data_IF_029715228216
#
_entry.id   IF_029715228216
#
_cell.length_a   1.000
_cell.length_b   1.000
_cell.length_c   1.000
_cell.angle_alpha   90.00
_cell.angle_beta   90.00
_cell.angle_gamma   90.00
#
_symmetry.space_group_name_H-M   'P 1'
#
loop_
_entity.id
_entity.type
_entity.pdbx_description
1 polymer ?
#
# COMPACT_ATOMS: atom_id res chain seq x y z
N UNK A 1 -22.11 -10.61 3.79
CA UNK A 1 -20.54 -11.15 3.43
C UNK A 1 -20.35 -11.13 2.02
N UNK A 2 -21.35 -10.60 1.04
CA UNK A 2 -20.54 -10.84 -0.36
C UNK A 2 -20.97 -9.66 -1.03
N UNK A 3 -20.88 -8.57 -0.25
CA UNK A 3 -20.87 -6.92 -0.84
C UNK A 3 -20.23 -6.47 -1.47
N UNK A 4 -20.57 -6.98 -2.89
CA UNK A 4 -19.83 -5.91 -4.46
C UNK A 4 -18.81 -6.85 -4.95
N UNK A 5 -19.18 -7.99 -5.36
CA UNK A 5 -18.83 -8.38 -6.34
C UNK A 5 -19.18 -7.69 -8.09
N UNK A 6 -17.99 -6.70 -8.37
CA UNK A 6 -17.95 -6.29 -9.41
C UNK A 6 -19.23 -6.80 -10.98
N UNK A 7 -20.03 -6.07 -11.55
CA UNK A 7 -20.84 -6.62 -12.24
C UNK A 7 -19.88 -7.45 -13.36
N UNK A 8 -18.87 -6.96 -13.94
CA UNK A 8 -18.28 -7.76 -15.24
C UNK A 8 -17.50 -9.48 -14.48
N UNK A 9 -17.75 -9.49 -13.22
CA UNK A 9 -16.96 -10.29 -12.34
C UNK A 9 -18.36 -11.51 -12.21
N UNK A 10 -19.39 -11.04 -11.82
CA UNK A 10 -21.07 -11.51 -11.36
C UNK A 10 -20.74 -12.84 -12.59
N UNK A 11 -20.76 -12.68 -13.57
CA UNK A 11 -20.88 -13.90 -14.59
C UNK A 11 -19.60 -14.96 -14.80
N UNK A 12 -18.70 -14.53 -13.57
CA UNK A 12 -17.35 -15.25 -13.85
C UNK A 12 -17.47 -15.90 -12.54
N UNK A 13 -18.19 -15.83 -11.36
CA UNK A 13 -18.36 -16.70 -10.54
C UNK A 13 -18.32 -18.03 -10.65
N UNK A 14 -17.46 -19.00 -10.36
CA UNK A 14 -16.82 -20.35 -10.32
C UNK A 14 -18.36 -20.53 -9.84
N UNK A 15 -18.27 -22.22 -10.31
CA UNK A 15 -19.65 -22.72 -9.65
C UNK A 15 -19.18 -24.06 -9.16
N UNK A 16 -19.62 -25.12 -8.10
CA UNK A 16 -18.97 -26.11 -7.18
C UNK A 16 -18.37 -27.07 -8.49
N UNK A 17 -18.85 -27.46 -9.30
CA UNK A 17 -18.09 -27.73 -10.88
C UNK A 17 -17.10 -27.55 -11.85
N UNK A 18 -16.85 -26.06 -11.18
CA UNK A 18 -16.00 -25.45 -12.35
C UNK A 18 -14.53 -25.87 -11.51
N UNK A 19 -13.80 -25.74 -12.70
CA UNK A 19 -12.35 -26.31 -12.69
C UNK A 19 -11.76 -25.49 -11.78
N UNK A 20 -10.32 -26.07 -11.22
CA UNK A 20 -9.70 -25.57 -10.52
C UNK A 20 -8.81 -24.70 -10.37
N UNK A 21 -8.54 -24.34 -11.98
CA UNK A 21 -8.26 -23.33 -12.30
C UNK A 21 -8.98 -21.85 -12.22
N UNK A 22 -10.21 -21.78 -12.77
CA UNK A 22 -11.53 -20.98 -12.58
C UNK A 22 -11.83 -20.66 -11.09
N UNK A 23 -11.48 -21.58 -10.21
CA UNK A 23 -11.24 -21.46 -8.62
C UNK A 23 -10.12 -20.54 -8.32
N UNK A 24 -9.12 -20.89 -8.56
CA UNK A 24 -8.28 -20.28 -8.63
C UNK A 24 -7.90 -18.64 -8.92
N UNK A 25 -8.51 -18.48 -10.28
CA UNK A 25 -8.66 -16.65 -10.68
C UNK A 25 -9.49 -16.46 -9.89
N UNK A 26 -10.76 -16.87 -9.60
CA UNK A 26 -11.65 -16.17 -8.35
C UNK A 26 -10.69 -15.73 -7.38
N UNK A 27 -10.48 -16.72 -6.20
CA UNK A 27 -9.68 -16.30 -4.78
C UNK A 27 -8.63 -15.46 -5.09
N UNK A 28 -7.97 -15.67 -6.52
CA UNK A 28 -6.40 -14.22 -6.76
C UNK A 28 -7.72 -13.24 -7.03
N UNK A 29 -8.09 -13.14 -7.71
CA UNK A 29 -9.15 -11.77 -8.25
C UNK A 29 -9.83 -11.15 -6.75
N UNK A 30 -10.11 -11.81 -5.69
CA UNK A 30 -10.64 -11.10 -4.90
C UNK A 30 -9.95 -11.06 -3.65
N UNK A 31 -8.64 -12.18 -3.55
CA UNK A 31 -8.42 -11.52 -2.65
C UNK A 31 -6.69 -11.54 -2.53
N UNK A 32 -5.81 -11.89 -3.48
CA UNK A 32 -4.75 -11.19 -3.68
C UNK A 32 -4.42 -10.31 -4.86
N UNK A 33 -5.51 -10.15 -5.67
CA UNK A 33 -5.52 -8.83 -7.13
C UNK A 33 -6.31 -7.97 -5.90
N UNK A 34 -7.28 -8.42 -5.11
CA UNK A 34 -7.98 -7.75 -4.84
C UNK A 34 -9.12 -6.64 -5.66
N UNK A 35 -9.16 -6.97 -6.65
CA UNK A 35 -9.84 -6.49 -7.93
C UNK A 35 -11.32 -6.36 -7.79
N UNK A 36 -12.11 -6.82 -6.69
CA UNK A 36 -13.38 -6.41 -6.39
C UNK A 36 -13.44 -4.93 -5.67
N UNK A 37 -12.04 -4.43 -4.90
CA UNK A 37 -12.39 -3.86 -4.52
C UNK A 37 -12.45 -2.21 -5.37
N UNK A 38 -10.92 -2.85 -6.75
CA UNK A 38 -10.76 -1.76 -7.96
C UNK A 38 -12.23 -1.67 -8.76
N UNK A 39 -13.03 -2.59 -8.64
CA UNK A 39 -14.56 -2.48 -9.45
C UNK A 39 -14.84 -1.43 -9.32
N UNK A 40 -15.04 -1.32 -7.84
CA UNK A 40 -16.14 -0.20 -7.69
C UNK A 40 -15.73 1.47 -7.35
N UNK A 41 -14.45 1.27 -7.93
CA UNK A 41 -13.25 2.77 -7.81
C UNK A 41 -14.10 3.43 -9.46
N UNK A 42 -14.36 4.54 -9.62
CA UNK A 42 -14.53 5.37 -11.17
C UNK A 42 -13.44 4.90 -12.28
N UNK A 43 -13.96 4.61 -13.33
CA UNK A 43 -13.49 3.88 -14.20
C UNK A 43 -12.26 4.85 -14.54
N UNK A 44 -12.11 6.06 -14.54
CA UNK A 44 -11.23 6.89 -14.69
C UNK A 44 -9.72 6.62 -13.92
N UNK A 45 -10.52 6.18 -12.52
CA UNK A 45 -9.57 5.60 -11.16
C UNK A 45 -8.81 4.56 -11.56
N UNK A 46 -9.89 3.36 -11.96
CA UNK A 46 -9.25 2.31 -12.33
C UNK A 46 -8.39 2.61 -13.61
N UNK A 47 -8.35 2.98 -14.75
CA UNK A 47 -7.27 3.21 -15.58
C UNK A 47 -6.47 3.77 -15.59
N UNK A 48 -6.29 4.60 -14.44
CA UNK A 48 -5.10 5.35 -13.89
C UNK A 48 -4.18 4.12 -12.62
N UNK A 49 -5.27 3.48 -12.16
CA UNK A 49 -3.87 2.73 -11.29
C UNK A 49 -3.66 1.60 -12.40
N UNK A 50 -4.34 1.33 -13.34
CA UNK A 50 -3.75 0.34 -14.30
C UNK A 50 -2.77 0.73 -15.23
N UNK A 51 -2.49 2.25 -15.75
CA UNK A 51 -1.39 2.67 -16.13
C UNK A 51 -0.17 3.08 -15.74
N UNK A 52 -0.34 3.06 -14.29
CA UNK A 52 0.77 3.19 -13.00
C UNK A 52 1.37 1.69 -12.59
N UNK A 53 0.56 0.67 -12.72
CA UNK A 53 0.81 -0.62 -12.19
C UNK A 53 1.83 -1.22 -13.39
N UNK A 54 0.83 -0.52 -15.39
CA UNK A 54 2.01 -1.12 -15.99
C UNK A 54 3.60 -0.23 -15.95
N UNK A 55 3.54 0.73 -15.34
CA UNK A 55 4.95 1.16 -15.33
C UNK A 55 5.83 0.69 -14.24
N UNK A 56 5.18 -0.27 -13.71
CA UNK A 56 5.95 -0.92 -12.51
C UNK A 56 6.60 -2.34 -12.37
N UNK A 57 6.48 -2.97 -13.67
CA UNK A 57 6.90 -4.27 -13.72
C UNK A 57 8.78 -3.95 -13.17
N UNK A 58 8.81 -4.39 -12.00
CA UNK A 58 10.18 -3.66 -10.83
C UNK A 58 11.21 -5.40 -11.89
N UNK A 59 12.27 -5.07 -12.93
CA UNK A 59 13.08 -4.97 -13.40
C UNK A 59 14.28 -4.67 -13.45
N UNK A 60 15.09 -4.36 -12.71
CA UNK A 60 16.98 -4.03 -12.35
C UNK A 60 17.59 -4.57 -11.32
N UNK A 61 18.47 -5.25 -11.69
CA UNK A 61 19.95 -5.32 -10.49
C UNK A 61 20.95 -4.69 -11.22
N UNK A 62 22.02 -4.85 -11.00
CA UNK A 62 22.84 -3.70 -9.82
C UNK A 62 23.77 -3.33 -10.78
N UNK A 63 23.58 -2.34 -11.27
CA UNK A 63 25.10 -1.21 -11.08
C UNK A 63 24.77 0.24 -11.80
N UNK A 64 25.43 1.03 -10.47
CA UNK A 64 26.37 2.68 -10.62
C UNK A 64 26.11 2.83 -12.10
N UNK A 65 25.20 4.24 -11.79
CA UNK A 65 25.48 5.72 -12.37
C UNK A 65 25.23 6.48 -11.87
N UNK A 66 26.33 7.31 -11.62
CA UNK A 66 26.46 8.88 -11.37
C UNK A 66 25.70 9.87 -12.52
N UNK A 67 24.83 10.54 -12.45
CA UNK A 67 24.11 12.04 -13.84
C UNK A 67 22.71 11.79 -13.42
N UNK A 68 22.07 12.90 -12.52
CA UNK A 68 21.15 13.88 -13.05
C UNK A 68 20.18 13.52 -13.33
N UNK A 69 19.05 13.48 -12.24
CA UNK A 69 18.10 14.33 -12.13
C UNK A 69 16.75 13.39 -13.41
N UNK A 70 16.30 12.48 -13.82
CA UNK A 70 15.58 11.99 -14.59
C UNK A 70 14.66 10.70 -14.26
N UNK A 71 14.66 9.73 -13.00
CA UNK A 71 14.60 8.51 -12.40
C UNK A 71 14.04 8.90 -11.17
N UNK A 72 12.53 8.59 -11.05
CA UNK A 72 11.65 8.72 -9.65
C UNK A 72 12.35 7.95 -8.59
N UNK A 73 13.63 8.61 -8.10
CA UNK A 73 14.36 7.33 -6.92
C UNK A 73 13.18 7.02 -5.47
N UNK A 74 13.20 5.79 -5.24
CA UNK A 74 12.70 4.81 -4.17
C UNK A 74 13.63 5.16 -3.76
N UNK A 75 13.12 6.08 -2.68
CA UNK A 75 14.05 6.27 -1.63
C UNK A 75 14.47 5.34 -0.09
N UNK A 76 13.38 4.59 0.47
CA UNK A 76 13.12 3.63 0.97
C UNK A 76 11.85 2.85 0.98
N UNK A 77 11.66 1.79 1.29
CA UNK A 77 10.46 0.72 1.59
C UNK A 77 10.62 -0.37 3.22
N UNK A 78 9.84 -0.71 3.32
CA UNK A 78 9.66 -1.48 4.63
C UNK A 78 8.24 -1.88 5.33
N UNK A 79 8.41 -2.69 5.95
CA UNK A 79 7.29 -3.01 6.80
C UNK A 79 7.49 -1.96 8.37
N UNK A 80 6.35 -1.13 8.29
CA UNK A 80 6.21 -0.39 9.71
C UNK A 80 4.62 -0.46 9.91
N UNK A 81 4.69 -0.49 11.64
CA UNK A 81 3.01 -0.76 11.90
C UNK A 81 2.28 0.70 12.12
N UNK A 82 1.09 0.63 12.21
CA UNK A 82 0.43 2.81 11.82
C UNK A 82 -0.97 2.17 12.61
N UNK A 83 -1.17 3.12 12.96
CA UNK A 83 -2.59 2.95 13.52
C UNK A 83 -3.82 3.51 12.55
N UNK A 84 -4.84 2.64 13.11
CA UNK A 84 -5.82 2.57 11.81
C UNK A 84 -6.98 4.61 11.90
N UNK A 85 -7.34 4.76 11.04
CA UNK A 85 -8.09 6.11 11.20
C UNK A 85 -9.39 6.04 12.46
N UNK A 86 -10.22 4.91 11.70
CA UNK A 86 -11.48 4.98 11.92
C UNK A 86 -11.67 4.03 13.32
N UNK A 87 -10.79 2.75 13.30
CA UNK A 87 -10.76 2.33 14.65
C UNK A 87 -9.44 2.64 14.47
N UNK A 88 -8.91 2.60 16.37
CA UNK A 88 -7.57 3.26 16.24
C UNK A 88 -6.50 1.71 17.34
N UNK A 89 -7.08 0.91 15.86
CA UNK A 89 -6.17 -0.21 16.10
C UNK A 89 -4.31 -0.18 15.31
N UNK A 90 -3.36 -1.17 15.42
CA UNK A 90 -2.42 -1.11 14.84
C UNK A 90 -2.38 -1.71 13.95
N UNK A 91 -1.70 -1.92 12.62
CA UNK A 91 -1.55 -2.66 11.39
C UNK A 91 -0.06 -2.47 10.77
N UNK A 92 0.51 -3.56 10.63
CA UNK A 92 1.49 -3.94 9.72
C UNK A 92 1.17 -3.42 8.43
N UNK A 93 1.95 -2.55 7.32
CA UNK A 93 1.58 -2.21 6.56
C UNK A 93 2.90 -2.05 5.37
N UNK A 94 2.82 -2.49 4.48
CA UNK A 94 4.50 -1.81 3.26
C UNK A 94 4.68 -0.72 3.43
N UNK A 95 5.30 0.34 3.69
CA UNK A 95 5.28 1.42 3.34
C UNK A 95 6.11 1.98 2.05
N UNK A 96 6.32 2.82 1.17
CA UNK A 96 7.11 3.17 0.12
C UNK A 96 7.19 4.40 -0.13
N UNK A 97 8.53 5.05 0.33
CA UNK A 97 8.80 6.55 0.39
C UNK A 97 9.28 6.35 -0.91
N UNK A 98 8.72 7.79 -1.70
CA UNK A 98 9.03 8.17 -3.64
C UNK A 98 8.46 9.08 -3.53
N UNK A 99 9.85 10.49 -3.94
CA UNK A 99 9.67 11.55 -4.35
C UNK A 99 8.99 12.82 -3.20
N UNK A 100 8.08 13.10 -2.72
CA UNK A 100 7.17 13.38 -1.40
C UNK A 100 6.34 12.80 -0.93
N UNK A 101 5.91 11.27 -1.49
CA UNK A 101 4.71 10.72 -0.87
C UNK A 101 5.21 9.92 -0.45
N UNK A 102 4.41 9.65 0.86
CA UNK A 102 4.45 7.96 1.32
C UNK A 102 3.23 7.51 1.56
N UNK A 103 3.60 6.39 0.55
CA UNK A 103 2.09 5.41 0.17
C UNK A 103 2.67 4.01 0.97
N UNK A 104 1.37 3.48 1.62
CA UNK A 104 1.17 2.23 2.30
C UNK A 104 0.40 1.51 1.49
N UNK A 105 0.42 -0.10 1.62
CA UNK A 105 -0.14 -1.11 0.99
C UNK A 105 -0.54 -1.86 1.87
N UNK A 106 -1.49 -2.80 2.05
CA UNK A 106 -1.45 -3.65 2.96
C UNK A 106 -0.44 -5.23 3.12
N UNK A 107 -0.17 -5.39 2.15
CA UNK A 107 1.11 -6.38 1.82
C UNK A 107 2.06 -5.38 0.81
N UNK A 108 3.47 -6.60 0.69
CA UNK A 108 4.57 -6.51 -0.40
C UNK A 108 3.76 -6.31 -2.04
N UNK A 109 3.95 -5.74 -2.59
CA UNK A 109 3.86 -5.88 -4.04
C UNK A 109 2.17 -5.87 -4.60
N UNK A 110 1.23 -5.10 -3.37
CA UNK A 110 -0.29 -5.23 -3.71
C UNK A 110 0.16 -4.10 -5.03
N UNK A 111 -0.46 -3.52 -6.29
CA UNK A 111 -0.98 -2.66 -6.68
C UNK A 111 -1.67 -1.45 -6.49
N UNK A 112 -2.53 -1.63 -4.95
CA UNK A 112 -3.31 -0.66 -4.77
C UNK A 112 -2.83 0.10 -3.25
N UNK A 113 -2.89 1.21 -3.01
CA UNK A 113 -2.63 1.48 -1.78
C UNK A 113 -3.53 1.57 -1.17
N UNK A 114 -3.07 1.26 0.52
CA UNK A 114 -4.39 1.38 1.36
C UNK A 114 -4.68 2.70 1.60
N UNK A 115 -3.54 3.52 1.69
CA UNK A 115 -3.44 5.11 1.48
C UNK A 115 -2.19 5.96 1.33
N UNK A 116 -2.09 6.84 1.39
CA UNK A 116 -1.35 8.14 0.79
C UNK A 116 -0.70 9.11 1.93
N UNK A 117 0.04 10.02 1.96
CA UNK A 117 0.74 10.47 2.76
C UNK A 117 0.70 11.62 1.70
N UNK A 118 0.82 12.80 1.46
CA UNK A 118 1.24 13.55 0.88
C UNK A 118 2.66 14.39 2.13
N UNK A 119 3.79 14.65 1.59
CA UNK A 119 4.45 14.78 2.79
C UNK A 119 5.03 16.51 2.79
N UNK A 120 4.34 16.98 1.11
CA UNK A 120 4.37 18.87 1.43
C UNK A 120 3.40 19.24 1.87
N UNK A 121 2.37 18.79 2.64
CA UNK A 121 1.18 18.37 3.38
C UNK A 121 1.10 18.83 5.04
N UNK A 122 3.03 17.80 5.03
CA UNK A 122 3.27 17.85 6.54
C UNK A 122 3.59 18.92 6.94
N UNK A 123 2.74 19.25 8.32
CA UNK A 123 3.05 20.68 9.24
C UNK A 123 4.51 20.00 10.34
N UNK A 124 4.25 19.00 10.91
CA UNK A 124 5.76 18.08 11.37
C UNK A 124 5.56 16.92 11.75
N UNK A 125 6.85 16.57 11.47
CA UNK A 125 7.40 15.02 12.03
C UNK A 125 8.56 14.83 12.86
N UNK A 126 8.44 14.19 13.75
CA UNK A 126 9.06 13.73 15.22
C UNK A 126 8.60 12.56 15.90
N UNK A 127 9.78 12.23 16.53
CA UNK A 127 9.60 11.29 17.68
C UNK A 127 8.47 11.26 18.59
N UNK A 128 7.96 10.12 18.57
CA UNK A 128 6.52 10.07 19.48
C UNK A 128 6.47 9.03 20.76
N UNK A 129 5.62 8.93 21.36
CA UNK A 129 5.85 8.42 22.48
C UNK A 129 4.96 7.57 23.04
N UNK A 130 4.06 6.51 22.47
CA UNK A 130 3.01 5.73 21.83
C UNK A 130 2.53 5.12 23.76
N UNK A 131 1.75 5.77 24.55
CA UNK A 131 0.60 4.99 25.64
C UNK A 131 0.91 3.11 25.67
N UNK A 132 1.61 2.76 26.29
CA UNK A 132 1.21 1.14 26.21
C UNK A 132 2.03 0.71 25.06
N UNK A 133 3.54 1.26 24.32
CA UNK A 133 4.19 0.78 23.62
C UNK A 133 5.54 1.79 23.63
N UNK A 134 6.34 2.39 24.86
CA UNK A 134 7.32 3.16 25.29
C UNK A 134 8.14 3.08 25.10
N UNK A 135 8.48 1.87 24.60
CA UNK A 135 9.80 0.60 24.02
C UNK A 135 9.73 1.03 22.99
N UNK A 136 8.72 1.11 21.49
CA UNK A 136 8.77 0.59 20.22
C UNK A 136 9.22 2.23 19.71
N UNK A 137 10.32 2.45 18.43
CA UNK A 137 10.66 3.18 18.04
C UNK A 137 9.36 3.75 17.19
N UNK A 138 9.19 4.88 17.87
CA UNK A 138 7.66 5.28 17.07
C UNK A 138 8.23 6.72 16.87
N UNK A 139 7.49 7.00 15.60
CA UNK A 139 7.24 8.97 14.94
C UNK A 139 5.88 9.05 14.92
N UNK A 140 5.56 10.08 14.36
CA UNK A 140 4.10 10.56 14.03
C UNK A 140 4.92 11.85 12.78
N UNK A 141 3.98 11.53 11.71
CA UNK A 141 3.77 12.37 10.75
C UNK A 141 2.26 13.21 11.09
N UNK A 142 2.67 14.81 10.70
CA UNK A 142 1.37 15.24 11.36
C UNK A 142 1.07 16.84 9.90
N UNK A 143 0.14 16.21 9.36
CA UNK A 143 -0.84 16.98 8.31
C UNK A 143 -1.98 17.81 9.13
N UNK A 144 -2.44 18.58 8.24
CA UNK A 144 -3.27 19.74 8.75
C UNK A 144 -4.84 18.92 8.97
N UNK A 145 -5.15 17.80 8.47
CA UNK A 145 -5.89 17.56 8.87
C UNK A 145 -5.96 15.84 9.34
N UNK A 146 -4.67 15.78 9.90
CA UNK A 146 -4.49 14.47 10.50
C UNK A 146 -2.72 13.81 11.04
N UNK A 147 -2.79 13.65 12.35
CA UNK A 147 -1.87 12.83 12.59
C UNK A 147 -1.66 11.61 12.19
N UNK A 148 -0.37 10.90 11.62
CA UNK A 148 -0.01 9.07 11.69
C UNK A 148 0.99 8.72 12.48
N UNK A 149 0.90 8.15 13.63
CA UNK A 149 1.61 7.61 14.39
C UNK A 149 1.91 6.30 14.15
N UNK A 150 3.16 5.89 13.87
CA UNK A 150 3.73 4.99 13.04
C UNK A 150 4.72 4.49 14.15
N UNK A 151 5.32 3.23 13.76
CA UNK A 151 6.10 2.50 14.70
C UNK A 151 6.84 1.56 13.63
N UNK A 152 8.24 1.60 14.01
CA UNK A 152 9.40 0.71 12.89
C UNK A 152 9.85 -0.09 13.95
N UNK A 153 9.36 -1.74 12.81
CA UNK A 153 9.40 -2.87 13.27
C UNK A 153 11.18 -3.03 14.16
N UNK A 154 11.98 -2.50 13.71
CA UNK A 154 13.34 -3.00 14.06
C UNK A 154 13.91 -1.25 13.94
N UNK A 155 15.39 -0.99 14.70
CA UNK A 155 15.54 0.28 14.86
C UNK A 155 16.93 0.26 13.41
N UNK A 156 17.13 -0.70 12.87
CA UNK A 156 18.11 -0.99 11.83
C UNK A 156 17.44 -0.73 10.20
N UNK A 157 17.98 0.06 9.52
CA UNK A 157 18.61 0.00 8.66
C UNK A 157 19.23 -1.47 7.97
N UNK A 158 18.89 -2.26 7.37
CA UNK A 158 19.09 -3.68 6.70
C UNK A 158 19.02 -5.17 7.14
N UNK A 159 18.51 -5.59 6.26
CA UNK A 159 17.97 -7.03 6.06
C UNK A 159 17.35 -6.99 4.69
#
# INVERSE_FOLDING_TARGET
WEGSVPPDWKSKKPLPNSSREDKEIWIMAKYQDRKFLLSNLDFEVRKLLNLKSRSTIYKQDPSRSSGNFAGKRLYKEGYLIKQGTKVKNWRKRWFVLKNDTLTYYKVRGDSLPAGEIDLKQAVSIGTTVIPGKEKESAFEIVTEGRTYPIIATSANLDD
#
